data_IF_453728487932
#
_entry.id   IF_453728487932
#
_cell.length_a   1.000
_cell.length_b   1.000
_cell.length_c   1.000
_cell.angle_alpha   90.00
_cell.angle_beta   90.00
_cell.angle_gamma   90.00
#
_symmetry.space_group_name_H-M   'P 1'
#
loop_
_entity.id
_entity.type
_entity.pdbx_description
1 polymer ?
#
# COMPACT_ATOMS: atom_id res chain seq x y z
N UNK A 1 11.63 -1.56 41.05
CA UNK A 1 10.24 -1.84 40.58
C UNK A 1 10.34 -2.28 39.19
N UNK A 2 10.32 -3.75 39.07
CA UNK A 2 9.93 -3.69 37.46
C UNK A 2 8.61 -3.98 36.71
N UNK A 3 8.38 -3.13 36.13
CA UNK A 3 7.32 -2.95 35.29
C UNK A 3 7.54 -4.46 34.58
N UNK A 4 5.76 -5.20 34.31
CA UNK A 4 5.74 -5.95 33.48
C UNK A 4 6.24 -5.85 32.23
N UNK A 5 7.24 -6.40 31.44
CA UNK A 5 7.57 -6.36 29.70
C UNK A 5 6.28 -7.11 29.36
N UNK A 6 5.12 -5.70 29.06
CA UNK A 6 3.56 -5.80 29.06
C UNK A 6 4.60 -6.24 26.99
N UNK A 7 4.30 -7.65 26.59
CA UNK A 7 4.47 -8.35 25.30
C UNK A 7 2.82 -7.52 24.34
N UNK A 8 3.72 -6.32 23.71
CA UNK A 8 2.87 -5.53 22.90
C UNK A 8 3.42 -6.35 21.95
N UNK A 9 2.00 -6.97 21.22
CA UNK A 9 2.01 -7.58 20.16
C UNK A 9 1.07 -7.21 18.94
N UNK A 10 0.39 -5.84 19.04
CA UNK A 10 -0.19 -5.18 18.00
C UNK A 10 -0.44 -3.78 18.78
N UNK A 11 -1.00 -3.16 17.51
CA UNK A 11 -1.28 -1.49 18.04
C UNK A 11 -2.37 -0.92 19.31
N UNK A 12 -3.21 -1.91 19.23
CA UNK A 12 -4.62 -1.97 20.13
C UNK A 12 -3.50 -1.96 21.34
N UNK A 13 -2.79 -3.32 21.74
CA UNK A 13 -2.06 -3.66 22.90
C UNK A 13 -1.43 -2.04 23.14
N UNK A 14 -0.65 -1.55 22.42
CA UNK A 14 -0.17 0.15 22.35
C UNK A 14 -0.89 0.58 23.26
N UNK A 15 -1.89 0.63 22.51
CA UNK A 15 -2.87 2.06 22.79
C UNK A 15 -3.87 1.87 23.62
N UNK A 16 -4.18 0.92 23.97
CA UNK A 16 -4.78 0.19 25.45
C UNK A 16 -3.75 0.78 26.94
N UNK A 17 -2.57 0.33 26.52
CA UNK A 17 -1.51 0.35 27.90
C UNK A 17 -0.87 2.11 27.63
N UNK A 18 -0.70 2.12 27.04
CA UNK A 18 -0.07 3.65 26.73
C UNK A 18 -0.93 5.22 26.29
N UNK A 19 -1.85 5.18 25.76
CA UNK A 19 -2.33 6.37 25.17
C UNK A 19 -3.88 6.43 25.65
N UNK A 20 -5.04 5.19 25.94
CA UNK A 20 -6.38 5.41 26.62
C UNK A 20 -6.32 6.21 27.60
N UNK A 21 -5.50 6.12 28.55
CA UNK A 21 -6.05 6.92 29.94
C UNK A 21 -4.66 7.82 29.93
N UNK A 22 -3.95 8.44 29.06
CA UNK A 22 -3.88 9.95 29.03
C UNK A 22 -4.76 11.01 28.65
N UNK A 23 -5.13 11.10 30.07
CA UNK A 23 -6.60 11.59 30.34
C UNK A 23 -5.79 13.35 30.14
N UNK A 24 -4.68 13.59 30.03
CA UNK A 24 -4.52 15.16 30.31
C UNK A 24 -4.08 15.69 29.05
N UNK A 25 -4.64 15.68 28.00
CA UNK A 25 -4.95 16.88 27.19
C UNK A 25 -5.77 18.17 26.99
N UNK A 26 -5.03 19.14 27.16
CA UNK A 26 -5.86 20.61 27.07
C UNK A 26 -6.59 20.76 26.07
N UNK A 27 -6.73 19.58 25.15
CA UNK A 27 -7.36 19.46 23.54
C UNK A 27 -8.24 17.88 23.80
N UNK A 28 -9.02 18.37 24.23
CA UNK A 28 -10.51 17.04 23.98
C UNK A 28 -10.79 16.70 22.87
N UNK A 29 -10.78 17.98 21.69
CA UNK A 29 -11.83 17.86 20.58
C UNK A 29 -10.73 16.88 19.60
N UNK A 30 -8.85 16.82 19.64
CA UNK A 30 -8.27 16.34 18.88
C UNK A 30 -8.38 14.36 19.49
N UNK A 31 -8.53 14.67 21.05
CA UNK A 31 -8.30 13.49 22.14
C UNK A 31 -9.79 12.65 21.12
N UNK A 32 -10.87 12.93 21.15
CA UNK A 32 -12.01 12.82 20.61
C UNK A 32 -12.08 11.84 18.99
N UNK A 33 -10.94 13.05 18.42
CA UNK A 33 -11.20 12.85 16.91
C UNK A 33 -10.23 11.54 16.48
N UNK A 34 -9.19 11.62 17.61
CA UNK A 34 -8.37 9.97 17.76
C UNK A 34 -8.66 8.56 17.82
N UNK A 35 -9.59 8.76 19.04
CA UNK A 35 -10.74 7.58 19.54
C UNK A 35 -10.99 7.30 18.59
N UNK A 36 -12.22 8.51 17.54
CA UNK A 36 -12.97 7.67 16.84
C UNK A 36 -12.48 7.16 15.22
N UNK A 37 -10.99 7.66 15.23
CA UNK A 37 -10.39 6.85 14.13
C UNK A 37 -10.08 5.75 14.41
N UNK A 38 -8.94 5.41 15.77
CA UNK A 38 -8.99 4.35 16.28
C UNK A 38 -10.54 3.31 16.46
N UNK A 39 -11.54 3.64 16.62
CA UNK A 39 -12.79 2.75 16.70
C UNK A 39 -12.37 2.16 15.22
N UNK A 40 -12.44 2.89 14.18
CA UNK A 40 -12.94 2.95 12.60
C UNK A 40 -11.75 2.60 12.16
N UNK A 41 -10.74 1.98 12.64
CA UNK A 41 -9.51 1.28 12.05
C UNK A 41 -9.15 0.11 13.19
N UNK A 42 -9.94 -0.30 13.52
CA UNK A 42 -9.76 -1.82 14.68
C UNK A 42 -8.79 -2.51 14.10
N UNK A 43 -10.14 -3.54 13.27
CA UNK A 43 -8.93 -4.50 11.78
C UNK A 43 -7.61 -4.42 11.77
N UNK A 44 -7.18 -3.30 11.88
CA UNK A 44 -5.69 -2.66 11.58
C UNK A 44 -4.84 -2.66 13.20
N UNK A 45 -5.39 -2.23 13.51
CA UNK A 45 -4.81 -2.45 15.09
C UNK A 45 -4.70 -3.62 15.60
N UNK A 46 -5.42 -4.26 15.77
CA UNK A 46 -5.30 -5.88 16.00
C UNK A 46 -3.70 -6.72 15.19
N UNK A 47 -3.52 -6.13 13.87
CA UNK A 47 -2.89 -6.96 13.09
C UNK A 47 -1.34 -6.99 14.17
N UNK A 48 -0.48 -8.32 14.02
CA UNK A 48 0.30 -8.45 14.38
C UNK A 48 1.32 -7.41 14.18
N UNK A 49 2.17 -6.91 14.76
CA UNK A 49 3.42 -5.77 15.14
C UNK A 49 4.63 -6.14 13.92
N UNK A 50 4.45 -7.54 13.87
CA UNK A 50 5.85 -8.15 13.41
C UNK A 50 5.06 -7.84 11.71
N UNK A 51 4.02 -8.45 11.46
CA UNK A 51 3.32 -8.40 10.14
C UNK A 51 3.11 -6.69 9.71
N UNK A 52 2.68 -5.85 10.48
CA UNK A 52 2.99 -4.67 10.27
C UNK A 52 3.97 -3.92 10.02
N UNK A 53 5.07 -4.49 10.47
CA UNK A 53 6.42 -3.77 10.34
C UNK A 53 7.34 -3.73 9.12
N UNK A 54 6.43 -5.12 8.06
CA UNK A 54 6.82 -5.21 7.23
C UNK A 54 6.96 -3.96 6.06
N UNK A 55 5.45 -3.72 6.16
CA UNK A 55 5.34 -2.86 5.32
C UNK A 55 5.97 -0.99 5.17
N UNK A 56 6.85 -0.59 6.37
CA UNK A 56 7.28 0.15 6.81
C UNK A 56 8.34 1.05 5.97
N UNK A 57 9.32 -0.38 5.09
CA UNK A 57 9.79 -0.12 4.15
C UNK A 57 9.57 0.27 2.61
N UNK A 58 8.02 -0.50 2.27
CA UNK A 58 7.35 0.27 1.12
C UNK A 58 6.79 1.70 1.12
N UNK A 59 5.91 1.75 2.19
CA UNK A 59 5.65 2.81 2.82
C UNK A 59 6.58 3.96 2.47
N UNK A 60 7.79 4.13 3.50
CA UNK A 60 9.00 5.12 3.32
C UNK A 60 8.88 5.34 2.07
N UNK A 61 9.30 4.82 0.91
CA UNK A 61 9.59 4.96 -0.26
C UNK A 61 8.99 6.13 -0.72
N UNK A 62 7.66 5.43 -0.40
CA UNK A 62 5.99 5.77 -0.91
C UNK A 62 6.32 7.37 -0.27
N UNK A 63 6.57 8.10 0.60
CA UNK A 63 6.35 9.04 1.74
C UNK A 63 7.62 9.97 0.53
N UNK A 64 9.00 9.30 0.69
CA UNK A 64 10.20 9.78 -0.14
C UNK A 64 9.92 10.71 -1.61
N UNK A 65 9.05 9.46 -2.37
CA UNK A 65 8.60 9.78 -3.81
C UNK A 65 8.11 11.17 -3.00
N UNK A 66 6.81 11.39 -2.93
CA UNK A 66 5.44 11.95 -2.84
C UNK A 66 6.08 13.76 -2.37
N UNK A 67 7.36 13.39 -0.97
CA UNK A 67 8.02 14.93 -0.43
C UNK A 67 8.94 14.71 -1.56
N UNK A 68 9.68 14.34 -2.72
CA UNK A 68 10.85 14.86 -3.66
C UNK A 68 9.56 15.83 -5.06
N UNK A 69 8.64 14.86 -4.84
CA UNK A 69 7.02 15.30 -6.28
C UNK A 69 6.86 16.53 -5.44
N UNK A 70 6.52 17.03 -4.04
CA UNK A 70 6.25 18.24 -4.10
C UNK A 70 7.28 19.53 -3.93
N UNK A 71 8.81 18.79 -3.53
CA UNK A 71 9.57 19.77 -3.33
C UNK A 71 10.02 20.56 -4.76
N UNK A 72 9.81 19.71 -5.70
CA UNK A 72 10.54 19.71 -7.44
C UNK A 72 9.51 20.32 -8.27
N UNK A 73 8.32 20.99 -7.61
CA UNK A 73 6.71 21.05 -8.17
C UNK A 73 6.80 20.28 -9.27
N UNK A 74 6.95 18.98 -8.95
CA UNK A 74 6.30 17.78 -9.79
C UNK A 74 6.96 17.34 -10.79
N UNK A 75 8.29 17.64 -10.69
CA UNK A 75 9.76 17.22 -11.45
C UNK A 75 9.85 15.56 -11.15
N UNK A 76 9.25 14.86 -11.87
CA UNK A 76 9.42 13.37 -11.70
C UNK A 76 10.55 12.64 -11.93
N UNK A 77 11.74 13.22 -12.44
CA UNK A 77 13.52 12.80 -12.78
C UNK A 77 13.59 12.25 -11.06
N UNK A 78 13.22 13.23 -10.08
CA UNK A 78 13.82 13.22 -8.97
C UNK A 78 13.44 12.07 -7.53
N UNK A 79 12.23 11.45 -8.49
CA UNK A 79 11.89 10.14 -7.16
C UNK A 79 11.88 8.91 -8.02
N UNK A 80 12.65 8.33 -9.03
CA UNK A 80 12.88 6.78 -10.01
C UNK A 80 13.45 6.46 -9.09
N UNK A 81 14.60 6.40 -8.15
CA UNK A 81 15.04 5.81 -6.99
C UNK A 81 14.37 4.99 -6.13
N UNK A 82 13.50 5.92 -5.38
CA UNK A 82 12.17 5.64 -4.83
C UNK A 82 11.46 5.08 -5.11
N UNK A 83 11.05 5.21 -6.40
CA UNK A 83 9.90 4.48 -7.46
C UNK A 83 10.54 2.95 -7.29
N UNK A 84 11.32 2.65 -7.69
CA UNK A 84 12.09 1.71 -7.59
C UNK A 84 12.38 0.43 -6.35
N UNK A 85 12.76 1.11 -5.24
CA UNK A 85 13.15 0.90 -4.14
C UNK A 85 11.33 0.18 -3.47
N UNK A 86 10.02 1.55 -4.13
CA UNK A 86 8.61 1.15 -3.49
C UNK A 86 8.69 -0.15 -4.32
N UNK A 87 8.73 -0.50 -5.53
CA UNK A 87 8.52 -2.03 -6.54
C UNK A 87 9.51 -2.81 -5.85
N UNK A 88 10.35 -2.77 -5.75
CA UNK A 88 11.10 -4.00 -4.73
C UNK A 88 10.81 -4.69 -3.50
N UNK A 89 10.72 -3.20 -2.65
CA UNK A 89 9.58 -3.76 -1.45
C UNK A 89 8.33 -4.24 -1.38
N UNK A 90 8.05 -3.85 -2.21
CA UNK A 90 6.32 -4.15 -2.40
C UNK A 90 6.51 -5.48 -2.94
N UNK A 91 6.97 -5.94 -3.83
CA UNK A 91 6.87 -7.69 -4.61
C UNK A 91 7.38 -8.68 -3.44
N UNK A 92 8.07 -7.64 -2.77
CA UNK A 92 8.53 -8.85 -1.33
C UNK A 92 6.92 -9.11 -0.61
N UNK A 93 6.41 -8.04 -0.66
CA UNK A 93 5.32 -7.93 0.83
C UNK A 93 3.54 -8.77 -0.10
N UNK A 94 4.00 -8.46 -1.70
CA UNK A 94 3.10 -9.38 -2.52
C UNK A 94 3.10 -11.19 -2.87
N UNK A 95 4.27 -11.54 -2.35
CA UNK A 95 4.98 -13.03 -1.89
C UNK A 95 3.59 -13.70 -1.21
N UNK A 96 2.74 -14.87 -1.93
CA UNK A 96 1.68 -15.51 -0.86
C UNK A 96 0.88 -15.10 -0.41
N UNK A 97 0.29 -13.68 -1.25
CA UNK A 97 -0.34 -12.90 -0.88
C UNK A 97 -2.12 -13.54 -0.58
N UNK A 98 -2.44 -14.57 -1.17
CA UNK A 98 -3.34 -15.48 -1.12
C UNK A 98 -3.99 -16.03 0.08
N UNK A 99 -2.46 -16.03 1.10
CA UNK A 99 -2.32 -16.73 2.44
C UNK A 99 -2.44 -16.21 3.12
N UNK A 100 -2.71 -14.19 3.02
CA UNK A 100 -2.52 -13.08 3.81
C UNK A 100 -3.98 -12.99 4.17
N UNK A 101 -3.70 -12.10 5.23
CA UNK A 101 -5.46 -12.24 5.95
C UNK A 101 -5.47 -10.69 5.57
N UNK A 102 -7.24 -10.45 5.77
CA UNK A 102 -8.16 -9.18 5.31
C UNK A 102 -7.18 -8.21 5.36
N UNK A 103 -6.67 -7.73 6.87
CA UNK A 103 -6.39 -6.60 6.95
C UNK A 103 -4.77 -6.43 6.05
N UNK A 104 -4.07 -7.05 5.83
CA UNK A 104 -2.71 -7.11 5.19
C UNK A 104 -3.35 -7.07 4.07
N UNK A 105 -4.00 -7.36 3.40
CA UNK A 105 -4.55 -7.00 2.20
C UNK A 105 -4.63 -5.92 1.80
N UNK A 106 -5.66 -5.31 2.25
CA UNK A 106 -6.31 -4.18 2.31
C UNK A 106 -4.82 -3.01 2.76
N UNK A 107 -3.75 -3.09 3.15
CA UNK A 107 -2.68 -2.44 3.37
C UNK A 107 -2.51 -2.27 2.16
N UNK A 108 -1.91 -3.31 1.61
CA UNK A 108 -1.39 -3.59 0.56
C UNK A 108 -1.72 -3.32 -0.80
N UNK A 109 -2.92 -2.97 -0.54
CA UNK A 109 -4.21 -2.60 -1.46
C UNK A 109 -3.94 -0.80 -1.49
N UNK A 110 -3.87 -0.05 -0.28
CA UNK A 110 -3.37 1.17 0.10
C UNK A 110 -2.49 1.42 -0.79
N UNK A 111 -1.42 0.54 0.11
CA UNK A 111 -0.08 1.02 -1.07
C UNK A 111 0.00 0.87 -2.33
N UNK A 112 -0.95 0.12 -2.72
CA UNK A 112 -0.48 -0.15 -4.75
C UNK A 112 -1.33 1.39 -5.12
N UNK A 113 -2.55 0.95 -4.54
CA UNK A 113 -3.06 2.54 -5.08
C UNK A 113 -2.55 4.15 -5.05
N UNK A 114 -1.99 4.31 -4.12
CA UNK A 114 -1.31 5.16 -3.52
C UNK A 114 -0.06 5.72 -4.84
N UNK A 115 1.14 4.65 -4.91
CA UNK A 115 2.25 4.41 -5.78
C UNK A 115 1.54 4.62 -7.16
N UNK A 116 0.01 3.79 -7.59
CA UNK A 116 -0.29 4.43 -9.31
C UNK A 116 -0.95 5.65 -9.23
N UNK A 117 -0.81 6.52 -8.16
CA UNK A 117 -1.81 7.38 -8.50
C UNK A 117 -0.82 8.43 -8.11
N UNK A 118 0.20 8.56 -7.35
CA UNK A 118 1.83 9.42 -7.94
C UNK A 118 2.53 8.84 -9.34
N UNK A 119 2.79 7.54 -9.22
CA UNK A 119 2.80 7.37 -11.22
C UNK A 119 1.89 8.16 -12.12
N UNK A 120 0.72 8.25 -12.04
CA UNK A 120 0.01 8.76 -13.17
C UNK A 120 -0.03 10.68 -12.76
N UNK A 121 0.33 11.27 -11.50
CA UNK A 121 0.59 11.93 -11.77
C UNK A 121 1.81 12.71 -12.44
N UNK A 122 2.22 12.02 -12.89
CA UNK A 122 3.72 12.36 -13.69
C UNK A 122 4.22 11.80 -15.15
N UNK A 123 2.69 11.72 -15.64
CA UNK A 123 2.55 11.21 -17.17
C UNK A 123 3.35 10.41 -17.42
N UNK A 124 3.27 8.89 -17.13
CA UNK A 124 3.55 7.51 -17.94
C UNK A 124 5.10 7.67 -17.97
N UNK A 125 5.91 7.38 -16.74
CA UNK A 125 7.09 6.39 -17.04
C UNK A 125 6.73 4.94 -18.00
N UNK A 126 6.38 4.91 -19.19
CA UNK A 126 6.08 4.42 -19.99
C UNK A 126 6.89 3.06 -20.27
N UNK A 127 8.15 2.71 -19.44
CA UNK A 127 9.05 2.09 -19.33
C UNK A 127 9.83 0.78 -18.13
N UNK A 128 9.60 1.25 -16.93
CA UNK A 128 10.31 0.72 -16.04
C UNK A 128 9.64 0.26 -15.08
N UNK A 129 8.41 0.27 -14.22
CA UNK A 129 7.68 -0.30 -13.25
C UNK A 129 6.26 -0.57 -13.85
N UNK A 130 6.22 -1.64 -15.08
CA UNK A 130 5.05 -3.01 -15.03
C UNK A 130 5.30 -3.62 -13.88
N UNK A 131 4.76 -3.49 -12.38
CA UNK A 131 4.84 -4.57 -12.06
C UNK A 131 3.76 -5.98 -12.06
N UNK A 132 4.38 -7.06 -12.55
CA UNK A 132 3.23 -8.36 -12.71
C UNK A 132 2.26 -8.43 -11.84
N UNK A 133 0.95 -7.79 -11.75
CA UNK A 133 0.21 -7.42 -11.30
C UNK A 133 -0.64 -8.39 -11.95
N UNK A 134 -0.75 -9.87 -10.73
CA UNK A 134 -1.89 -10.85 -11.35
C UNK A 134 -2.82 -10.37 -11.04
N UNK A 135 -3.87 -10.56 -11.86
CA UNK A 135 -5.20 -9.73 -11.93
C UNK A 135 -6.36 -10.25 -11.10
N UNK A 136 -6.05 -10.49 -10.13
CA UNK A 136 -6.87 -10.99 -9.05
C UNK A 136 -6.96 -9.17 -8.10
N UNK A 137 -6.05 -8.13 -8.86
CA UNK A 137 -6.32 -6.81 -8.06
C UNK A 137 -7.60 -6.17 -7.88
N UNK A 138 -8.24 -6.44 -8.92
CA UNK A 138 -9.71 -5.23 -9.30
C UNK A 138 -10.35 -5.63 -9.23
N UNK A 139 -11.11 -6.73 -8.85
CA UNK A 139 -12.50 -7.14 -8.75
C UNK A 139 -13.20 -6.45 -7.48
N UNK A 140 -12.45 -6.48 -6.01
CA UNK A 140 -13.29 -6.24 -4.55
C UNK A 140 -13.22 -5.19 -4.08
N UNK A 141 -13.45 -3.89 -5.32
CA UNK A 141 -13.91 -2.63 -4.56
C UNK A 141 -15.13 -2.19 -5.60
N UNK A 142 -16.41 -2.11 -4.96
CA UNK A 142 -17.38 -1.45 -5.49
C UNK A 142 -17.08 0.02 -5.55
N UNK A 143 -16.37 0.73 -7.05
CA UNK A 143 -15.94 1.63 -7.64
C UNK A 143 -16.26 1.66 -9.23
N UNK A 144 -16.97 1.67 -9.98
CA UNK A 144 -17.30 2.08 -11.07
C UNK A 144 -16.35 2.74 -12.08
N UNK A 145 -15.08 1.53 -12.20
CA UNK A 145 -14.03 2.50 -13.23
C UNK A 145 -14.87 1.65 -14.29
N UNK A 146 -15.06 2.75 -15.62
CA UNK A 146 -15.02 1.95 -16.73
C UNK A 146 -14.24 1.75 -17.49
N UNK A 147 -14.50 0.28 -18.17
CA UNK A 147 -13.94 -1.07 -18.58
C UNK A 147 -13.18 -0.52 -20.38
N UNK A 148 -12.47 0.35 -20.23
CA UNK A 148 -11.49 0.90 -21.49
C UNK A 148 -11.77 -0.67 -22.43
N UNK A 149 -12.17 -0.22 -23.53
CA UNK A 149 -12.75 -1.13 -24.54
C UNK A 149 -11.55 -1.31 -25.35
N UNK A 150 -10.89 -2.41 -25.00
CA UNK A 150 -9.26 -2.53 -25.86
C UNK A 150 -9.78 -4.13 -26.74
N UNK A 151 -10.33 -3.68 -27.70
CA UNK A 151 -10.20 -4.78 -29.01
C UNK A 151 -9.73 -5.50 -29.08
N UNK A 152 -9.58 -6.67 -28.82
CA UNK A 152 -8.24 -7.25 -29.29
C UNK A 152 -8.17 -7.92 -30.78
N UNK A 153 -7.46 -7.37 -31.64
CA UNK A 153 -7.73 -8.13 -32.95
C UNK A 153 -6.41 -9.04 -32.75
N UNK A 154 -7.56 -10.38 -33.31
CA UNK A 154 -6.61 -11.64 -33.37
C UNK A 154 -6.22 -11.63 -34.63
N UNK A 155 -4.32 -11.68 -34.74
CA UNK A 155 -3.64 -11.99 -35.69
C UNK A 155 -3.85 -13.27 -36.48
N UNK A 156 -4.28 -13.89 -37.11
CA UNK A 156 -4.01 -15.41 -37.47
C UNK A 156 -3.21 -15.58 -38.32
N UNK A 157 -1.43 -15.90 -37.50
CA UNK A 157 -0.34 -16.64 -38.33
C UNK A 157 -1.03 -17.60 -38.79
N UNK A 158 -1.11 -17.47 -40.56
CA UNK A 158 -0.75 -18.46 -40.86
C UNK A 158 0.38 -19.73 -41.03
N UNK A 159 0.15 -20.54 -40.21
CA UNK A 159 1.10 -21.87 -40.58
C UNK A 159 0.85 -22.40 -41.74
N UNK A 160 1.77 -21.94 -42.61
CA UNK A 160 1.89 -22.70 -43.76
C UNK A 160 3.23 -22.76 -44.28
N UNK A 161 3.89 -23.56 -44.10
CA UNK A 161 4.87 -24.29 -45.04
C UNK A 161 5.17 -25.23 -44.78
N UNK A 162 5.22 -26.34 -45.85
CA UNK A 162 5.37 -27.80 -45.98
C UNK A 162 6.81 -28.57 -46.28
N UNK A 163 7.63 -29.08 -45.64
CA UNK A 163 8.56 -30.14 -45.63
C UNK A 163 8.91 -30.94 -44.71
N UNK A 164 8.35 -32.69 -45.33
CA UNK A 164 9.50 -32.95 -46.73
C UNK A 164 8.64 -33.90 -47.55
#
# INVERSE_FOLDING_TARGET
NQYPEYGISNLDDFHNTYIKDIKETTDIEGYNAYMDFIEKKQDMMNMDIKDMSKFYASLKSLCDMQTKIDANKSNCASYLEDAQKFVDEYEKLNENYDTKGVSYKKILSTLFNDYDRLRKKCNNFQSFLSMKITQSYVQDSDVTSSSSSIGRKLIPVFLAFAIS
#
